data_IF_463499451637
#
_entry.id   IF_463499451637
#
_cell.length_a   1.000
_cell.length_b   1.000
_cell.length_c   1.000
_cell.angle_alpha   90.00
_cell.angle_beta   90.00
_cell.angle_gamma   90.00
#
_symmetry.space_group_name_H-M   'P 1'
#
loop_
_entity.id
_entity.type
_entity.pdbx_description
1 polymer ?
#
# COMPACT_ATOMS: atom_id res chain seq x y z
N UNK A 1 10.14 -8.26 -9.98
CA UNK A 1 10.58 -7.12 -10.44
C UNK A 1 11.36 -6.29 -9.31
N UNK A 2 12.65 -6.41 -9.33
CA UNK A 2 13.52 -6.25 -8.44
C UNK A 2 13.73 -4.34 -8.01
N UNK A 3 12.74 -3.81 -8.52
CA UNK A 3 12.93 -2.29 -8.26
C UNK A 3 12.07 -1.81 -6.89
N UNK A 4 10.90 -2.33 -6.68
CA UNK A 4 10.55 -2.52 -5.32
C UNK A 4 11.29 -2.50 -4.07
N UNK A 5 11.99 -3.14 -4.29
CA UNK A 5 13.08 -3.34 -2.66
C UNK A 5 14.34 -2.82 -2.41
N UNK A 6 14.80 -1.87 -3.86
CA UNK A 6 15.30 -0.70 -3.38
C UNK A 6 14.64 0.89 -3.05
N UNK A 7 13.88 0.70 -3.33
CA UNK A 7 12.27 1.84 -3.31
C UNK A 7 12.27 2.17 -1.46
N UNK A 8 12.42 0.89 -0.98
CA UNK A 8 12.36 0.81 0.52
C UNK A 8 13.62 1.11 1.03
N UNK A 9 14.76 1.09 0.71
CA UNK A 9 16.21 1.96 1.21
C UNK A 9 16.16 3.32 1.76
N UNK A 10 15.03 4.53 0.57
CA UNK A 10 15.71 5.28 0.42
C UNK A 10 14.74 5.83 1.55
N UNK A 11 13.07 5.64 1.56
CA UNK A 11 12.37 6.70 2.16
C UNK A 11 10.78 5.07 2.86
N UNK A 12 11.47 4.36 3.71
CA UNK A 12 10.71 3.04 4.57
C UNK A 12 9.20 4.02 5.05
N UNK A 13 8.46 5.70 4.50
CA UNK A 13 7.53 5.94 4.90
C UNK A 13 7.19 6.99 3.66
N UNK A 14 7.58 6.97 2.82
CA UNK A 14 6.73 7.34 1.32
C UNK A 14 5.67 6.75 1.05
N UNK A 15 4.53 7.46 0.90
CA UNK A 15 3.17 7.30 0.61
C UNK A 15 3.67 5.82 -0.50
N UNK A 16 3.96 6.09 -1.44
CA UNK A 16 3.81 4.99 -2.74
C UNK A 16 4.85 4.11 -2.31
N UNK A 17 5.76 3.93 -1.51
CA UNK A 17 6.69 2.79 -0.96
C UNK A 17 5.37 1.71 -0.29
N UNK A 18 4.57 2.53 1.19
CA UNK A 18 3.45 2.20 1.84
C UNK A 18 2.33 1.63 0.91
N UNK A 19 1.90 2.28 -0.53
CA UNK A 19 1.15 1.48 -1.24
C UNK A 19 1.88 0.76 -2.12
N UNK A 20 2.72 0.37 -2.45
CA UNK A 20 3.76 -0.68 -3.11
C UNK A 20 3.75 -2.16 -2.21
N UNK A 21 4.10 -1.85 -0.86
CA UNK A 21 4.09 -2.65 -0.48
C UNK A 21 2.20 -3.42 0.66
N UNK A 22 1.81 -2.56 0.40
CA UNK A 22 0.19 -2.82 0.45
C UNK A 22 -0.29 -3.90 -0.73
N UNK A 23 0.36 -3.64 -2.03
CA UNK A 23 0.03 -4.16 -2.74
C UNK A 23 0.97 -5.77 -3.15
N UNK A 24 2.00 -5.72 -2.41
CA UNK A 24 2.43 -7.17 -2.26
C UNK A 24 1.64 -7.65 -1.42
N UNK A 25 1.31 -7.19 -0.31
CA UNK A 25 0.75 -8.04 0.70
C UNK A 25 -0.32 -8.43 0.35
N UNK A 26 -1.57 -7.61 -0.34
CA UNK A 26 -2.26 -8.41 -1.33
C UNK A 26 -2.20 -9.20 -1.99
N UNK A 27 -1.14 -9.05 -2.66
CA UNK A 27 -0.84 -10.41 -3.67
C UNK A 27 -0.74 -11.91 -2.60
N UNK A 28 0.07 -11.67 -1.61
CA UNK A 28 0.67 -12.81 -0.60
C UNK A 28 -0.84 -12.83 -0.04
N UNK A 29 -1.80 -12.79 -0.11
CA UNK A 29 -2.68 -12.99 0.76
C UNK A 29 -2.90 -12.11 1.81
N UNK A 30 -1.73 -11.77 2.43
CA UNK A 30 -2.13 -10.80 3.76
C UNK A 30 -3.31 -9.44 3.90
N UNK A 31 -4.11 -9.90 3.89
CA UNK A 31 -5.36 -8.92 3.75
C UNK A 31 -5.11 -7.52 4.94
N UNK A 32 -5.12 -8.44 5.82
CA UNK A 32 -5.06 -6.95 7.19
C UNK A 32 -3.63 -6.49 6.84
N UNK A 33 -2.96 -6.80 6.31
CA UNK A 33 -1.23 -6.00 6.68
C UNK A 33 -1.52 -5.34 5.44
N UNK A 34 -2.08 -5.45 4.14
CA UNK A 34 -2.28 -4.76 2.94
C UNK A 34 -3.39 -3.79 3.23
N UNK A 35 -4.68 -3.71 3.77
CA UNK A 35 -5.38 -2.94 4.28
C UNK A 35 -4.25 -1.49 5.54
N UNK A 36 -3.92 -2.28 6.04
CA UNK A 36 -3.23 -1.00 6.70
C UNK A 36 -2.02 -0.24 6.35
N UNK A 37 -1.15 -0.96 5.70
CA UNK A 37 0.03 -0.24 4.64
C UNK A 37 -1.00 0.52 3.75
N UNK A 38 -2.04 0.50 3.21
CA UNK A 38 -3.22 1.48 1.94
C UNK A 38 -3.88 2.48 3.01
N UNK A 39 -4.32 1.95 4.18
CA UNK A 39 -4.87 3.40 5.01
C UNK A 39 -3.32 4.30 5.34
N UNK A 40 -2.30 3.41 5.76
CA UNK A 40 -0.93 4.66 5.88
C UNK A 40 -0.83 5.11 4.88
N UNK A 41 -0.82 4.96 3.60
CA UNK A 41 -0.68 5.64 2.18
C UNK A 41 -1.73 6.58 1.75
N UNK A 42 -2.71 6.53 2.14
CA UNK A 42 -4.06 7.88 1.79
C UNK A 42 -3.58 8.66 2.76
N UNK A 43 -3.16 8.26 4.46
CA UNK A 43 -2.93 9.47 5.06
C UNK A 43 -1.86 10.03 5.07
N UNK A 44 -1.28 9.50 4.27
CA UNK A 44 0.41 10.52 3.46
C UNK A 44 0.20 11.34 2.72
N UNK A 45 -0.54 10.60 1.54
CA UNK A 45 -0.87 11.02 -0.08
C UNK A 45 -2.44 10.61 -0.26
N UNK A 46 -3.21 11.25 0.47
CA UNK A 46 -4.83 10.96 0.06
C UNK A 46 -5.18 10.86 -1.88
N UNK A 47 -4.63 11.11 -2.49
CA UNK A 47 -4.48 11.28 -4.09
C UNK A 47 -4.25 10.10 -4.77
N UNK A 48 -3.32 9.01 -3.84
CA UNK A 48 -2.74 7.39 -4.10
C UNK A 48 -4.57 6.65 -4.69
N UNK A 49 -4.65 6.47 -5.75
CA UNK A 49 -5.90 5.96 -6.58
C UNK A 49 -5.98 4.51 -6.22
N UNK A 50 -4.43 3.91 -6.69
CA UNK A 50 -4.44 2.47 -6.80
C UNK A 50 -4.85 2.32 -4.59
N UNK A 51 -4.11 2.49 -3.71
CA UNK A 51 -4.73 2.31 -2.57
C UNK A 51 -6.14 2.57 -1.89
N UNK A 52 -6.93 3.69 -2.24
CA UNK A 52 -8.47 3.53 -2.95
C UNK A 52 -9.11 2.52 -2.97
N UNK A 53 -9.08 2.03 -4.37
CA UNK A 53 -9.51 0.92 -5.27
C UNK A 53 -8.88 -0.37 -4.22
N UNK A 54 -7.79 -0.50 -3.83
CA UNK A 54 -7.11 -1.70 -3.11
C UNK A 54 -8.27 -1.89 -2.07
N UNK A 55 -8.27 -0.62 -1.19
CA UNK A 55 -9.53 -0.81 0.19
C UNK A 55 -10.85 -1.00 -0.61
N UNK A 56 -11.07 -0.70 -1.09
CA UNK A 56 -12.41 -0.84 -1.59
C UNK A 56 -12.91 -2.53 -2.23
N UNK A 57 -11.44 -3.12 -3.17
CA UNK A 57 -11.59 -4.63 -3.40
C UNK A 57 -11.40 -5.49 -2.07
N UNK A 58 -10.77 -4.98 -1.13
CA UNK A 58 -10.09 -5.26 0.36
C UNK A 58 -11.13 -5.60 1.37
N UNK A 59 -12.40 -4.55 1.03
CA UNK A 59 -14.16 -4.90 1.94
C UNK A 59 -13.46 -3.65 2.93
N UNK A 60 -12.72 -2.95 2.90
CA UNK A 60 -12.02 -1.95 3.99
C UNK A 60 -12.22 -0.62 3.63
N UNK A 61 -12.62 0.08 2.54
CA UNK A 61 -13.39 1.32 1.95
C UNK A 61 -14.39 1.84 3.16
N UNK A 62 -13.86 2.38 4.45
CA UNK A 62 -15.30 2.80 4.93
C UNK A 62 -16.13 4.11 4.29
#
# INVERSE_FOLDING_TARGET
>A
MPDAEKSLELRPNDAHALDTRGSIFEALGRREEAIADFRQALAKNPSIQNSKDALKRLGASQ
#
